data_IF_839834290575
#
_entry.id   IF_839834290575
#
_cell.length_a   1.000
_cell.length_b   1.000
_cell.length_c   1.000
_cell.angle_alpha   90.00
_cell.angle_beta   90.00
_cell.angle_gamma   90.00
#
_symmetry.space_group_name_H-M   'P 1'
#
loop_
_entity.id
_entity.type
_entity.pdbx_description
1 polymer ?
#
# COMPACT_ATOMS: atom_id res chain seq x y z
N UNK A 1 27.45 11.88 56.10
CA UNK A 1 27.40 11.55 55.09
C UNK A 1 28.30 12.62 53.77
N UNK A 2 29.69 12.01 53.13
CA UNK A 2 30.38 12.88 52.48
C UNK A 2 29.66 13.52 51.08
N UNK A 3 29.81 14.62 50.51
CA UNK A 3 29.07 15.02 49.40
C UNK A 3 28.92 14.29 48.33
N UNK A 4 30.19 13.17 47.99
CA UNK A 4 30.36 12.29 47.23
C UNK A 4 29.71 10.70 47.11
N UNK A 5 28.74 10.79 48.47
CA UNK A 5 27.55 9.44 48.68
C UNK A 5 26.45 10.45 47.69
N UNK A 6 26.09 11.70 47.97
CA UNK A 6 24.85 12.31 47.44
C UNK A 6 25.06 12.32 45.55
N UNK A 7 26.04 13.00 45.33
CA UNK A 7 26.36 12.33 44.12
C UNK A 7 25.40 11.13 43.10
N UNK A 8 26.41 9.76 43.88
CA UNK A 8 26.18 8.71 43.34
C UNK A 8 24.17 8.45 43.50
N UNK A 9 23.92 8.77 44.89
CA UNK A 9 22.49 8.21 44.76
C UNK A 9 21.91 8.76 44.34
N UNK A 10 21.88 10.19 43.51
CA UNK A 10 20.84 11.11 42.86
C UNK A 10 21.39 10.98 41.24
N UNK A 11 22.72 10.27 40.46
CA UNK A 11 22.92 9.21 39.99
C UNK A 11 21.70 8.00 39.48
N UNK A 12 22.00 7.07 40.88
CA UNK A 12 21.38 6.26 40.01
C UNK A 12 19.56 6.21 40.47
N UNK A 13 19.35 7.16 40.67
CA UNK A 13 17.85 7.52 41.11
C UNK A 13 17.18 8.36 39.28
N UNK A 14 18.50 9.06 39.23
CA UNK A 14 17.58 10.12 37.85
C UNK A 14 18.11 8.37 36.57
N UNK A 15 19.14 7.27 36.91
CA UNK A 15 19.32 6.98 35.70
C UNK A 15 18.47 5.71 35.53
N UNK A 16 17.74 5.56 36.96
CA UNK A 16 16.88 4.59 36.80
C UNK A 16 15.15 5.00 36.50
N UNK A 17 14.71 5.93 36.68
CA UNK A 17 13.71 6.43 35.94
C UNK A 17 13.75 6.82 34.41
N UNK A 18 15.27 6.91 34.07
CA UNK A 18 14.90 7.20 32.38
C UNK A 18 14.91 6.30 31.76
N UNK A 19 15.84 4.83 32.42
CA UNK A 19 15.40 3.59 32.00
C UNK A 19 13.77 3.09 32.05
N UNK A 20 13.31 3.58 33.32
CA UNK A 20 12.03 2.87 33.48
C UNK A 20 11.11 3.82 32.19
N UNK A 21 10.99 5.09 32.76
CA UNK A 21 10.35 5.53 31.19
C UNK A 21 10.82 5.38 29.71
N UNK A 22 11.85 4.83 29.50
CA UNK A 22 12.41 3.96 28.27
C UNK A 22 12.03 2.65 28.28
N UNK A 23 11.70 1.79 29.25
CA UNK A 23 10.96 0.29 28.92
C UNK A 23 9.59 0.61 29.10
N UNK A 24 8.93 1.44 29.75
CA UNK A 24 7.22 1.39 30.03
C UNK A 24 6.25 2.28 29.07
N UNK A 25 7.05 3.65 28.60
CA UNK A 25 6.42 4.52 27.77
C UNK A 25 7.14 4.02 26.16
N UNK A 26 6.23 3.27 25.35
CA UNK A 26 6.25 3.06 23.93
C UNK A 26 6.91 3.61 22.89
N UNK A 27 6.65 4.92 23.45
CA UNK A 27 6.87 6.19 22.77
C UNK A 27 6.33 7.49 23.51
N UNK A 28 7.07 8.00 24.33
CA UNK A 28 7.02 9.51 24.92
C UNK A 28 6.58 10.78 23.97
N UNK A 29 7.07 10.27 22.62
CA UNK A 29 6.90 11.50 21.82
C UNK A 29 5.55 10.77 20.72
N UNK A 30 4.56 9.57 20.96
CA UNK A 30 3.66 9.54 20.14
C UNK A 30 2.26 10.30 20.38
N UNK A 31 2.83 11.44 21.32
CA UNK A 31 1.73 12.38 21.77
C UNK A 31 1.02 13.59 20.04
N UNK A 32 1.69 12.91 18.76
CA UNK A 32 1.09 13.52 17.85
C UNK A 32 0.79 12.87 17.19
N UNK A 33 -0.19 12.37 17.24
CA UNK A 33 -1.40 11.70 16.87
C UNK A 33 -2.24 12.46 15.61
N UNK A 34 -1.53 12.93 14.78
CA UNK A 34 -1.40 13.23 13.23
C UNK A 34 -2.66 13.22 12.84
N UNK A 35 -3.49 12.22 13.23
CA UNK A 35 -4.97 11.88 13.20
C UNK A 35 -6.04 12.45 13.75
N UNK A 36 -5.47 13.28 14.88
CA UNK A 36 -6.35 14.08 15.60
C UNK A 36 -6.32 15.69 15.53
N UNK A 37 -6.17 16.36 14.44
CA UNK A 37 -6.21 17.84 14.45
C UNK A 37 -7.53 18.20 14.65
N UNK A 38 -7.99 19.05 15.69
CA UNK A 38 -8.67 19.63 15.92
C UNK A 38 -10.05 20.15 14.92
N UNK A 39 -11.15 19.97 15.18
CA UNK A 39 -12.14 20.70 14.23
C UNK A 39 -11.82 21.99 14.06
N UNK A 40 -12.11 22.64 12.74
CA UNK A 40 -11.98 23.89 12.12
C UNK A 40 -13.17 24.44 11.55
N UNK A 41 -13.32 25.72 12.11
CA UNK A 41 -14.46 26.84 11.26
C UNK A 41 -14.28 26.47 9.69
N UNK A 42 -15.22 26.39 8.81
CA UNK A 42 -15.29 26.98 7.72
C UNK A 42 -14.73 28.39 7.20
N UNK A 43 -13.77 28.47 6.68
CA UNK A 43 -13.20 29.82 6.77
C UNK A 43 -12.38 30.67 7.44
N UNK A 44 -12.03 29.63 8.77
CA UNK A 44 -10.83 29.98 9.42
C UNK A 44 -9.77 30.10 8.69
N UNK A 45 -8.55 31.14 9.03
CA UNK A 45 -7.58 31.36 8.59
C UNK A 45 -6.46 29.87 9.11
N UNK A 46 -5.30 29.40 8.42
CA UNK A 46 -4.84 28.69 8.79
C UNK A 46 -3.67 29.54 10.07
N UNK A 47 -3.52 28.76 11.05
CA UNK A 47 -2.66 29.28 12.19
C UNK A 47 -1.06 29.00 12.10
N UNK A 48 -0.80 27.54 11.35
CA UNK A 48 0.37 27.46 10.95
C UNK A 48 1.06 28.11 10.04
N UNK A 49 2.21 28.27 9.87
CA UNK A 49 2.89 28.68 8.46
C UNK A 49 3.93 27.31 7.74
N UNK A 50 4.20 26.41 8.06
CA UNK A 50 4.95 24.97 7.74
C UNK A 50 4.82 24.90 6.60
N UNK A 51 3.90 25.32 5.77
CA UNK A 51 3.34 24.97 4.21
C UNK A 51 2.02 24.31 4.31
N UNK A 52 1.48 24.01 5.49
CA UNK A 52 0.18 23.21 5.19
C UNK A 52 -1.16 24.07 5.47
N UNK A 53 -0.75 25.73 5.49
CA UNK A 53 -1.77 26.38 5.08
C UNK A 53 -1.77 26.49 3.61
N UNK A 54 -1.21 25.83 2.77
CA UNK A 54 -1.14 25.76 1.12
C UNK A 54 -2.58 24.37 0.91
N UNK A 55 -2.83 23.69 1.78
CA UNK A 55 -3.49 22.60 1.48
C UNK A 55 -4.50 22.64 1.72
N UNK A 56 -5.76 21.86 1.69
CA UNK A 56 -6.99 21.80 1.67
C UNK A 56 -7.52 21.52 3.01
N UNK A 57 -8.21 22.43 3.66
CA UNK A 57 -8.08 22.11 5.45
C UNK A 57 -8.96 20.50 5.80
N UNK A 58 -9.49 20.52 5.16
CA UNK A 58 -10.46 18.94 5.03
C UNK A 58 -9.42 17.61 4.79
N UNK A 59 -8.15 17.83 4.39
CA UNK A 59 -7.48 16.61 4.59
C UNK A 59 -6.45 15.87 5.88
N UNK A 60 -6.90 17.33 6.75
CA UNK A 60 -5.98 16.86 8.22
C UNK A 60 -7.18 17.34 9.59
N UNK A 61 -8.53 18.55 9.20
CA UNK A 61 -9.11 18.78 10.13
C UNK A 61 -10.74 18.46 9.64
N UNK A 62 -11.56 18.08 10.82
CA UNK A 62 -13.18 18.11 10.31
C UNK A 62 -13.59 19.55 10.23
N UNK A 63 -14.44 19.93 8.95
CA UNK A 63 -14.84 21.42 9.59
C UNK A 63 -16.51 21.48 9.78
N UNK A 64 -16.53 22.26 10.81
CA UNK A 64 -17.25 22.89 11.45
C UNK A 64 -18.10 24.01 10.67
N UNK A 65 -19.30 23.72 10.31
CA UNK A 65 -20.09 24.73 9.32
C UNK A 65 -20.42 25.49 10.47
N UNK A 66 -20.21 27.17 10.20
CA UNK A 66 -20.30 28.27 11.20
C UNK A 66 -21.81 28.30 11.54
N UNK A 67 -22.90 27.14 11.92
CA UNK A 67 -24.40 26.95 12.81
C UNK A 67 -24.16 25.70 13.46
N UNK A 68 -22.54 25.23 13.61
CA UNK A 68 -22.47 24.28 15.23
C UNK A 68 -23.41 22.61 14.55
N UNK A 69 -23.31 22.57 13.59
CA UNK A 69 -23.87 21.77 13.43
C UNK A 69 -23.08 20.51 12.87
N UNK A 70 -22.29 19.59 12.95
CA UNK A 70 -21.80 18.38 12.81
C UNK A 70 -22.55 17.64 11.31
N UNK A 71 -22.15 17.75 10.07
CA UNK A 71 -23.08 16.84 8.94
C UNK A 71 -21.75 16.22 8.65
N UNK A 72 -22.34 14.62 8.97
CA UNK A 72 -21.98 13.28 8.43
C UNK A 72 -22.40 12.98 6.87
N UNK A 73 -22.29 13.24 5.64
CA UNK A 73 -22.57 12.37 4.74
C UNK A 73 -23.10 13.49 3.64
N UNK A 74 -23.29 12.92 2.15
CA UNK A 74 -22.88 13.82 1.18
C UNK A 74 -23.71 14.48 0.84
N UNK A 75 -23.26 16.02 0.14
CA UNK A 75 -23.63 16.74 -0.60
C UNK A 75 -23.94 18.27 -0.43
N UNK A 76 -23.25 19.00 -1.14
CA UNK A 76 -23.82 20.41 -1.29
C UNK A 76 -23.72 21.41 -0.06
N UNK A 77 -22.73 22.51 -0.72
CA UNK A 77 -22.87 24.46 -0.26
C UNK A 77 -21.14 24.69 -0.12
N UNK A 78 -20.01 24.54 -0.96
CA UNK A 78 -19.13 25.43 -0.32
C UNK A 78 -17.72 24.45 -1.59
N UNK A 79 -18.24 23.76 -2.67
CA UNK A 79 -17.49 23.76 -3.47
C UNK A 79 -16.94 25.26 -4.41
N UNK A 80 -15.85 25.13 -4.85
CA UNK A 80 -14.69 26.12 -5.48
C UNK A 80 -15.93 26.63 -6.76
N UNK A 81 -16.14 27.63 -7.01
CA UNK A 81 -16.93 28.73 -7.49
C UNK A 81 -16.97 27.59 -8.93
N UNK A 82 -18.52 27.56 -9.52
CA UNK A 82 -18.45 27.05 -10.64
C UNK A 82 -17.96 27.31 -11.63
N UNK A 83 -17.11 26.46 -12.79
CA UNK A 83 -15.88 26.55 -13.71
C UNK A 83 -16.58 27.79 -14.65
N UNK A 84 -16.70 28.72 -15.20
CA UNK A 84 -17.19 29.75 -15.89
C UNK A 84 -17.47 28.45 -17.56
N UNK A 85 -18.45 28.27 -18.21
CA UNK A 85 -18.83 27.96 -19.68
C UNK A 85 -17.59 29.12 -20.57
N UNK A 86 -16.93 28.88 -21.84
CA UNK A 86 -16.10 29.58 -22.47
C UNK A 86 -16.74 29.64 -23.73
N UNK A 87 -16.47 30.51 -25.10
CA UNK A 87 -16.81 30.37 -26.11
C UNK A 87 -15.47 29.95 -26.88
N UNK A 88 -15.48 28.52 -27.90
CA UNK A 88 -14.65 28.40 -28.97
C UNK A 88 -13.83 29.58 -28.74
N UNK A 89 -12.40 29.27 -29.14
CA UNK A 89 -11.58 30.02 -29.23
C UNK A 89 -10.85 31.37 -28.16
N UNK A 90 -11.59 31.40 -26.93
CA UNK A 90 -11.21 32.01 -26.03
C UNK A 90 -9.93 31.72 -25.45
N UNK A 91 -9.23 33.14 -25.66
CA UNK A 91 -7.67 32.61 -25.33
C UNK A 91 -7.42 32.49 -23.53
N UNK A 92 -6.77 31.29 -23.11
CA UNK A 92 -6.92 31.21 -22.04
C UNK A 92 -6.26 32.31 -21.17
N UNK A 93 -6.42 32.72 -19.72
CA UNK A 93 -6.55 33.76 -18.75
C UNK A 93 -5.31 32.75 -18.20
N UNK A 94 -5.34 31.87 -18.08
CA UNK A 94 -4.41 31.08 -17.35
C UNK A 94 -2.51 31.19 -17.49
N UNK A 95 -1.64 31.34 -16.23
CA UNK A 95 -0.48 31.64 -16.85
C UNK A 95 0.30 30.42 -16.12
N UNK A 96 -0.36 29.34 -15.50
CA UNK A 96 -0.01 28.28 -15.28
C UNK A 96 -0.31 26.91 -16.35
N UNK A 97 0.23 25.79 -16.30
CA UNK A 97 0.02 25.04 -17.09
C UNK A 97 -1.08 24.28 -17.62
N UNK A 98 -2.37 24.67 -17.17
CA UNK A 98 -3.51 24.65 -17.37
C UNK A 98 -3.90 25.37 -19.21
N UNK A 99 -2.87 26.50 -19.50
CA UNK A 99 -3.16 26.85 -20.50
C UNK A 99 -2.85 25.48 -21.60
N UNK A 100 -1.79 24.55 -21.47
CA UNK A 100 -1.52 23.72 -22.32
C UNK A 100 -2.25 22.38 -22.11
N UNK A 101 -3.56 22.42 -21.53
CA UNK A 101 -4.69 21.79 -21.45
C UNK A 101 -5.99 21.63 -22.52
N UNK A 102 -6.47 21.20 -22.93
CA UNK A 102 -7.55 20.92 -23.49
C UNK A 102 -8.47 21.36 -22.72
N UNK A 103 -9.40 22.83 -23.09
CA UNK A 103 -10.59 23.87 -22.68
C UNK A 103 -12.03 22.53 -21.95
N UNK A 104 -12.10 21.94 -22.75
CA UNK A 104 -13.21 20.96 -22.76
C UNK A 104 -12.79 20.09 -21.62
N UNK A 105 -12.18 19.59 -21.13
CA UNK A 105 -11.28 19.06 -19.88
C UNK A 105 -12.29 19.51 -18.62
N UNK A 106 -12.02 21.14 -18.63
CA UNK A 106 -12.75 21.57 -17.35
C UNK A 106 -13.96 22.84 -17.87
N UNK A 107 -14.01 23.44 -18.91
CA UNK A 107 -14.97 23.96 -19.26
C UNK A 107 -15.95 23.74 -20.18
N UNK A 108 -17.32 24.09 -20.13
CA UNK A 108 -17.84 23.62 -21.16
C UNK A 108 -18.01 24.69 -22.45
N UNK A 109 -17.94 24.63 -23.62
CA UNK A 109 -17.72 25.35 -24.79
C UNK A 109 -19.20 25.95 -25.73
N UNK A 110 -19.21 26.97 -25.34
CA UNK A 110 -20.28 27.69 -26.01
C UNK A 110 -20.00 27.85 -27.02
N UNK A 111 -20.76 27.85 -28.50
CA UNK A 111 -20.90 28.12 -29.85
C UNK A 111 -20.12 27.44 -31.04
N UNK A 112 -19.53 26.47 -30.23
CA UNK A 112 -19.15 25.27 -31.47
C UNK A 112 -20.09 25.01 -32.14
N UNK A 113 -20.67 25.11 -33.30
CA UNK A 113 -21.74 23.94 -34.07
C UNK A 113 -21.62 22.28 -33.32
N UNK A 114 -21.86 22.30 -32.84
CA UNK A 114 -21.64 21.05 -32.23
C UNK A 114 -22.87 20.40 -33.00
N UNK A 115 -22.76 19.30 -33.78
CA UNK A 115 -23.87 18.60 -34.49
C UNK A 115 -24.20 17.64 -33.59
N UNK A 116 -25.06 17.43 -33.57
CA UNK A 116 -25.69 16.80 -32.22
C UNK A 116 -24.71 15.45 -31.73
N UNK A 117 -24.14 15.68 -30.31
CA UNK A 117 -23.33 15.07 -29.75
C UNK A 117 -23.61 13.80 -30.32
N UNK A 118 -23.50 13.06 -30.96
CA UNK A 118 -23.33 11.63 -30.84
C UNK A 118 -22.57 10.91 -29.11
N UNK A 119 -23.59 10.34 -28.67
CA UNK A 119 -22.99 10.22 -27.61
C UNK A 119 -22.21 8.83 -28.16
N UNK A 120 -21.18 9.30 -27.68
CA UNK A 120 -19.66 8.38 -28.09
C UNK A 120 -20.43 7.65 -26.72
N UNK A 121 -21.10 6.56 -27.38
CA UNK A 121 -21.14 5.22 -26.24
C UNK A 121 -19.69 5.49 -25.95
N UNK A 122 -19.72 5.21 -24.54
CA UNK A 122 -18.18 5.11 -24.39
C UNK A 122 -18.30 3.45 -24.47
N UNK A 123 -18.02 2.95 -25.32
CA UNK A 123 -17.62 1.75 -25.60
C UNK A 123 -16.64 1.21 -25.01
N UNK A 124 -17.08 -0.11 -23.42
CA UNK A 124 -16.19 0.16 -22.41
C UNK A 124 -14.78 -0.90 -23.48
N UNK A 125 -13.77 -0.40 -23.07
CA UNK A 125 -12.71 -1.51 -23.25
C UNK A 125 -12.84 -2.99 -23.54
N UNK A 126 -13.13 -3.42 -24.93
CA UNK A 126 -13.21 -4.99 -24.41
C UNK A 126 -12.26 -5.88 -23.23
N UNK A 127 -12.37 -6.85 -22.83
CA UNK A 127 -11.65 -7.85 -21.92
C UNK A 127 -10.51 -8.25 -23.17
N UNK A 128 -9.39 -8.41 -22.31
CA UNK A 128 -8.39 -9.19 -23.27
C UNK A 128 -7.62 -10.38 -22.19
N UNK A 129 -7.25 -11.20 -22.81
CA UNK A 129 -6.09 -12.38 -22.16
C UNK A 129 -4.73 -11.80 -21.36
N UNK A 130 -4.93 -12.14 -20.20
CA UNK A 130 -3.40 -11.76 -19.53
C UNK A 130 -2.16 -12.24 -19.97
N UNK A 131 -1.69 -11.10 -20.52
CA UNK A 131 -0.20 -11.27 -21.03
C UNK A 131 -0.47 -10.93 -22.73
N UNK A 132 -1.51 -11.20 -23.00
CA UNK A 132 -1.42 -10.69 -24.54
C UNK A 132 -0.57 -9.34 -24.82
N UNK A 133 -0.27 -9.10 -26.17
CA UNK A 133 0.81 -8.59 -26.35
C UNK A 133 -0.26 -6.85 -27.10
N UNK A 134 -0.02 -6.10 -26.40
CA UNK A 134 -0.67 -4.75 -26.47
C UNK A 134 -0.57 -3.93 -28.37
N UNK A 135 -1.98 -4.05 -29.28
CA UNK A 135 -1.69 -3.97 -30.41
C UNK A 135 -1.65 -2.62 -30.78
N UNK A 136 -1.64 -1.48 -29.75
CA UNK A 136 -1.76 -0.13 -30.04
C UNK A 136 -0.34 0.22 -29.92
N UNK A 137 0.08 1.80 -30.49
CA UNK A 137 1.26 2.52 -30.58
C UNK A 137 1.06 3.75 -30.69
N UNK A 138 0.29 4.21 -29.19
CA UNK A 138 -0.23 5.51 -29.26
C UNK A 138 0.49 5.72 -27.22
N UNK A 139 1.15 4.93 -27.22
CA UNK A 139 1.73 5.14 -25.92
C UNK A 139 0.80 4.55 -24.51
N UNK A 140 -0.57 3.89 -25.38
CA UNK A 140 -1.06 3.30 -23.94
C UNK A 140 -0.05 1.68 -23.70
N UNK A 141 0.55 1.57 -24.80
CA UNK A 141 1.55 0.08 -24.49
C UNK A 141 2.43 0.27 -23.50
N UNK A 142 2.84 1.27 -22.84
CA UNK A 142 3.44 1.60 -21.74
C UNK A 142 2.63 2.04 -20.42
N UNK A 143 0.97 1.66 -21.05
CA UNK A 143 0.14 1.43 -19.47
C UNK A 143 -0.05 0.06 -19.27
N UNK A 144 -0.28 0.19 -18.19
CA UNK A 144 -1.44 -1.22 -17.30
C UNK A 144 -2.35 -1.63 -17.65
N UNK A 145 -2.26 -2.68 -18.66
CA UNK A 145 -3.59 -3.31 -19.15
C UNK A 145 -4.36 -3.13 -18.46
N UNK A 146 -4.71 -3.37 -17.05
CA UNK A 146 -5.65 -3.07 -16.43
C UNK A 146 -6.54 -1.84 -15.48
N UNK A 147 -5.97 -0.75 -15.98
CA UNK A 147 -6.20 0.21 -15.84
C UNK A 147 -7.09 0.52 -17.11
N UNK A 148 -7.42 0.11 -17.90
CA UNK A 148 -8.32 0.21 -19.29
C UNK A 148 -8.86 -0.87 -19.43
N UNK A 149 -8.24 -2.44 -19.83
CA UNK A 149 -9.16 -3.49 -20.05
C UNK A 149 -9.52 -4.60 -18.77
N UNK A 150 -10.65 -5.11 -18.95
CA UNK A 150 -10.38 -6.04 -17.99
C UNK A 150 -9.67 -7.07 -18.63
N UNK A 151 -9.13 -7.93 -17.36
CA UNK A 151 -7.86 -9.03 -17.72
C UNK A 151 -8.44 -10.11 -17.76
N UNK A 152 -8.65 -11.52 -18.29
CA UNK A 152 -9.65 -12.66 -18.18
C UNK A 152 -8.21 -13.45 -18.22
N UNK A 153 -8.23 -14.45 -17.82
CA UNK A 153 -7.85 -15.64 -17.50
C UNK A 153 -7.59 -16.22 -19.32
N UNK A 154 -6.32 -16.53 -19.42
CA UNK A 154 -5.83 -17.17 -20.93
C UNK A 154 -6.86 -18.43 -21.30
N UNK A 155 -7.40 -18.13 -22.05
CA UNK A 155 -8.77 -19.52 -22.29
C UNK A 155 -7.83 -20.52 -23.24
N UNK A 156 -7.63 -21.40 -22.69
CA UNK A 156 -6.58 -22.27 -23.72
C UNK A 156 -5.76 -23.46 -22.79
N UNK A 157 -6.25 -23.88 -22.05
CA UNK A 157 -6.02 -25.97 -22.28
C UNK A 157 -6.63 -26.02 -21.30
N UNK A 158 -7.29 -27.51 -21.83
CA UNK A 158 -8.18 -28.28 -20.97
C UNK A 158 -7.00 -28.78 -20.30
N UNK A 159 -7.66 -28.48 -18.64
CA UNK A 159 -6.94 -29.52 -17.51
C UNK A 159 -7.67 -30.64 -17.88
N UNK A 160 -7.66 -31.48 -18.51
CA UNK A 160 -7.64 -33.07 -18.63
C UNK A 160 -8.53 -33.59 -17.05
N UNK A 161 -9.59 -33.36 -16.52
CA UNK A 161 -9.75 -34.15 -15.70
C UNK A 161 -10.01 -35.73 -15.79
N UNK A 162 -8.47 -36.46 -15.23
CA UNK A 162 -8.18 -37.57 -15.32
C UNK A 162 -8.58 -38.09 -14.43
N UNK A 163 -9.95 -39.01 -14.93
CA UNK A 163 -10.19 -40.82 -13.50
C UNK A 163 -10.34 -40.68 -12.50
N UNK A 164 -11.57 -40.41 -11.64
CA UNK A 164 -11.54 -41.09 -9.95
C UNK A 164 -10.71 -42.37 -9.97
N UNK A 165 -9.32 -42.38 -9.50
CA UNK A 165 -8.96 -43.31 -9.05
C UNK A 165 -9.12 -43.49 -7.45
N UNK A 166 -9.35 -44.84 -7.45
CA UNK A 166 -10.06 -45.11 -5.86
C UNK A 166 -8.25 -44.87 -5.15
N UNK A 167 -7.93 -44.17 -4.05
CA UNK A 167 -6.27 -43.94 -4.11
C UNK A 167 -6.66 -45.91 -2.74
N UNK A 168 -5.75 -46.65 -2.98
CA UNK A 168 -5.02 -47.16 -2.18
C UNK A 168 -4.54 -46.27 -0.65
N UNK A 169 -5.16 -46.47 0.44
CA UNK A 169 -4.34 -45.55 1.51
C UNK A 169 -3.02 -46.63 1.99
N UNK A 170 -2.13 -46.40 1.53
CA UNK A 170 -1.04 -47.08 1.54
C UNK A 170 -0.12 -45.52 1.72
N UNK A 171 -0.19 -45.27 3.08
CA UNK A 171 1.15 -44.21 3.94
C UNK A 171 2.25 -44.54 3.58
N UNK A 172 2.16 -43.45 2.18
CA UNK A 172 3.50 -43.56 1.75
C UNK A 172 4.38 -42.64 3.08
N UNK A 173 5.47 -43.06 3.59
CA UNK A 173 6.70 -42.14 4.53
C UNK A 173 6.77 -40.76 3.82
N UNK A 174 6.11 -39.87 4.32
CA UNK A 174 6.66 -38.84 3.84
C UNK A 174 7.92 -38.55 4.18
N UNK A 175 9.10 -38.51 3.10
CA UNK A 175 10.47 -38.57 3.08
C UNK A 175 10.61 -36.87 3.86
N UNK A 176 11.39 -36.72 4.30
CA UNK A 176 11.65 -35.73 5.10
C UNK A 176 12.00 -34.48 4.45
N UNK A 177 10.98 -33.96 3.81
CA UNK A 177 11.15 -32.83 2.62
C UNK A 177 12.27 -31.33 2.69
N UNK A 178 13.57 -32.03 2.22
CA UNK A 178 14.61 -30.53 2.69
C UNK A 178 13.27 -29.14 1.95
N UNK A 179 13.06 -28.19 3.07
CA UNK A 179 12.20 -27.47 2.58
C UNK A 179 13.20 -26.34 1.98
N UNK A 180 12.65 -25.48 1.30
CA UNK A 180 13.52 -25.15 0.48
C UNK A 180 14.18 -23.73 0.95
N UNK A 181 15.25 -23.76 0.26
CA UNK A 181 16.46 -22.56 1.07
C UNK A 181 15.84 -21.30 1.20
N UNK A 182 16.03 -20.09 1.83
CA UNK A 182 15.19 -18.98 1.11
C UNK A 182 15.72 -18.08 -0.45
N UNK A 183 15.25 -17.88 -1.01
CA UNK A 183 15.55 -16.99 -2.29
C UNK A 183 16.88 -15.77 -1.74
N UNK A 184 17.41 -16.08 -2.20
CA UNK A 184 18.70 -14.59 -2.09
C UNK A 184 17.58 -13.70 -2.62
N UNK A 185 17.73 -12.23 -1.90
CA UNK A 185 16.74 -11.23 -2.51
C UNK A 185 17.47 -10.49 -3.55
N UNK A 186 16.75 -10.62 -4.63
CA UNK A 186 17.49 -10.23 -6.19
C UNK A 186 17.75 -8.79 -5.50
N UNK A 187 19.41 -8.68 -5.86
CA UNK A 187 20.48 -7.27 -5.67
C UNK A 187 20.04 -6.53 -6.71
N UNK A 188 19.03 -6.32 -7.86
CA UNK A 188 18.21 -5.62 -8.64
C UNK A 188 18.41 -4.29 -7.62
N UNK A 189 18.85 -3.10 -8.40
CA UNK A 189 18.57 -1.60 -7.97
C UNK A 189 17.25 -1.12 -7.87
N UNK A 190 16.54 -1.46 -7.04
CA UNK A 190 15.08 -1.01 -6.84
C UNK A 190 15.26 0.66 -6.35
N UNK A 191 15.60 1.15 -6.82
CA UNK A 191 15.83 2.52 -7.04
C UNK A 191 15.81 3.01 -8.15
N UNK A 192 15.25 2.69 -9.26
CA UNK A 192 14.81 2.69 -10.60
C UNK A 192 13.57 3.44 -10.21
N UNK A 193 13.11 4.71 -10.79
CA UNK A 193 11.81 4.86 -10.52
C UNK A 193 10.48 3.88 -11.12
N UNK A 194 11.04 3.15 -11.74
CA UNK A 194 9.70 2.38 -12.60
C UNK A 194 10.03 0.99 -11.77
N UNK A 195 10.74 0.76 -11.01
CA UNK A 195 10.94 -0.25 -10.28
C UNK A 195 9.57 -1.41 -9.78
N UNK A 196 8.71 -0.64 -9.34
CA UNK A 196 7.87 -0.82 -9.04
C UNK A 196 6.16 -1.74 -10.20
N UNK A 197 6.83 -1.67 -11.54
CA UNK A 197 6.40 -1.79 -12.97
C UNK A 197 6.59 -3.17 -12.63
N UNK A 198 7.90 -3.85 -12.14
CA UNK A 198 8.18 -5.19 -12.43
C UNK A 198 7.35 -6.09 -11.77
N UNK A 199 7.16 -5.38 -10.25
CA UNK A 199 5.87 -6.42 -9.75
C UNK A 199 4.41 -6.85 -9.60
N UNK A 200 3.84 -7.88 -9.58
CA UNK A 200 2.28 -7.98 -9.84
C UNK A 200 2.10 -8.70 -8.46
N UNK A 201 0.86 -7.92 -8.37
CA UNK A 201 0.05 -7.90 -7.30
C UNK A 201 -0.34 -9.46 -7.27
N UNK A 202 -0.51 -10.36 -6.37
CA UNK A 202 -0.85 -11.73 -6.22
C UNK A 202 -1.67 -12.02 -4.54
N UNK A 203 -2.07 -13.00 -4.65
CA UNK A 203 -2.82 -13.21 -3.40
C UNK A 203 -2.22 -14.95 -2.66
N UNK A 204 -1.65 -14.71 -1.29
CA UNK A 204 -1.09 -15.67 -0.70
C UNK A 204 -2.16 -16.32 0.43
N UNK A 205 -2.09 -17.30 0.82
CA UNK A 205 -2.93 -17.83 1.78
C UNK A 205 -2.08 -19.26 2.39
N UNK A 206 -2.27 -19.35 3.30
CA UNK A 206 -1.73 -21.11 3.85
C UNK A 206 -1.12 -21.10 5.60
N UNK A 207 -0.97 -22.04 5.69
CA UNK A 207 -0.05 -22.57 7.15
C UNK A 207 1.24 -22.05 6.73
N UNK A 208 2.12 -20.89 8.26
CA UNK A 208 3.30 -21.16 8.14
C UNK A 208 4.42 -22.58 8.70
N UNK A 209 4.77 -23.13 7.99
CA UNK A 209 5.61 -23.85 8.59
C UNK A 209 6.95 -23.84 8.71
N UNK A 210 7.28 -22.69 8.55
CA UNK A 210 9.13 -21.86 9.06
C UNK A 210 8.68 -21.06 8.71
N UNK A 211 10.06 -19.55 9.91
CA UNK A 211 9.74 -18.51 10.08
C UNK A 211 11.84 -18.38 9.97
N UNK A 212 11.99 -17.40 9.41
CA UNK A 212 13.12 -17.03 9.40
C UNK A 212 13.71 -15.30 9.39
N UNK A 213 14.20 -15.30 10.47
CA UNK A 213 14.50 -13.64 10.83
C UNK A 213 16.24 -13.67 10.48
N UNK A 214 16.62 -12.87 9.84
CA UNK A 214 18.13 -12.05 9.16
C UNK A 214 18.25 -12.02 10.12
N UNK A 215 18.25 -11.22 11.25
CA UNK A 215 18.87 -10.66 12.38
C UNK A 215 18.19 -10.67 13.58
N UNK A 216 17.82 -11.91 14.60
CA UNK A 216 17.41 -11.98 15.19
C UNK A 216 17.32 -11.52 16.53
N UNK A 217 18.69 -10.60 16.85
CA UNK A 217 19.65 -9.93 18.01
C UNK A 217 18.96 -8.59 17.48
N UNK A 218 18.58 -7.97 16.39
CA UNK A 218 18.67 -6.46 15.67
C UNK A 218 16.65 -6.00 15.70
N UNK A 219 16.12 -7.41 15.37
CA UNK A 219 14.78 -6.87 15.39
C UNK A 219 14.25 -6.17 14.31
N UNK A 220 15.20 -5.24 13.64
CA UNK A 220 15.41 -4.56 12.23
C UNK A 220 15.10 -5.22 11.34
N UNK A 221 15.46 -5.61 11.05
CA UNK A 221 15.22 -6.77 9.66
C UNK A 221 13.95 -7.18 9.68
N UNK A 222 13.27 -7.42 8.12
CA UNK A 222 12.43 -7.75 7.61
C UNK A 222 12.07 -9.71 7.74
N UNK A 223 11.09 -9.93 8.37
CA UNK A 223 10.76 -11.46 8.85
C UNK A 223 10.62 -12.43 7.44
N UNK A 224 11.01 -13.77 7.17
CA UNK A 224 10.71 -14.26 5.79
C UNK A 224 9.89 -15.52 6.53
N UNK A 225 8.35 -15.67 6.27
CA UNK A 225 7.90 -17.30 6.55
C UNK A 225 7.73 -18.13 5.29
N UNK A 226 7.52 -19.20 5.17
CA UNK A 226 7.46 -20.22 4.76
C UNK A 226 5.85 -20.67 4.43
N UNK A 227 5.08 -20.19 3.80
CA UNK A 227 3.54 -20.57 3.70
C UNK A 227 3.39 -21.67 2.72
N UNK A 228 2.38 -22.55 3.55
CA UNK A 228 2.10 -23.37 2.59
C UNK A 228 0.61 -24.06 2.69
N UNK A 229 0.30 -23.83 1.28
CA UNK A 229 -1.45 -23.58 1.39
C UNK A 229 -2.07 -24.90 1.40
N UNK A 230 -1.27 -26.17 1.20
CA UNK A 230 -1.70 -27.80 1.35
C UNK A 230 -2.00 -28.34 -0.61
N UNK A 231 -1.62 -27.50 -1.29
CA UNK A 231 -2.54 -27.80 -2.60
C UNK A 231 -1.03 -27.23 -3.68
N UNK A 232 -0.39 -26.59 -3.60
CA UNK A 232 1.09 -26.00 -4.20
C UNK A 232 2.03 -26.07 -2.90
N UNK A 233 3.60 -26.07 -3.98
CA UNK A 233 4.60 -25.92 -3.13
C UNK A 233 4.57 -24.57 -2.06
N UNK A 234 5.47 -24.66 -1.50
CA UNK A 234 5.41 -23.83 -0.19
C UNK A 234 6.20 -22.71 -0.88
N UNK A 235 6.00 -21.70 -0.29
CA UNK A 235 6.72 -20.18 -1.02
C UNK A 235 6.53 -19.23 -0.06
N UNK A 236 8.25 -18.85 0.25
CA UNK A 236 8.90 -17.34 0.58
C UNK A 236 8.13 -16.31 0.39
N UNK A 237 7.61 -15.69 1.87
CA UNK A 237 6.54 -14.55 2.07
C UNK A 237 8.16 -13.65 3.19
N UNK A 238 8.38 -12.32 2.29
CA UNK A 238 9.13 -11.38 2.90
C UNK A 238 7.94 -9.98 3.63
N UNK A 239 7.91 -10.20 4.79
CA UNK A 239 6.58 -9.59 5.47
C UNK A 239 7.18 -8.15 6.55
N UNK A 240 6.71 -7.96 7.03
CA UNK A 240 7.25 -6.99 8.24
C UNK A 240 8.42 -7.13 9.23
N UNK A 241 9.13 -6.44 9.59
CA UNK A 241 9.99 -6.58 11.08
C UNK A 241 9.03 -7.31 11.64
N UNK A 242 9.69 -7.87 13.10
CA UNK A 242 8.62 -8.57 14.19
C UNK A 242 8.30 -7.62 14.92
N UNK A 243 8.92 -6.17 15.27
CA UNK A 243 8.34 -5.66 16.72
C UNK A 243 7.55 -4.64 15.65
N UNK A 244 7.09 -4.06 14.68
CA UNK A 244 6.24 -3.58 13.27
C UNK A 244 4.85 -4.46 13.63
N UNK A 245 5.52 -5.98 13.17
CA UNK A 245 3.53 -6.96 13.15
C UNK A 245 3.32 -7.35 14.79
N UNK A 246 4.40 -6.68 15.34
CA UNK A 246 3.78 -6.93 17.37
C UNK A 246 2.67 -5.66 17.38
N UNK A 247 3.61 -4.07 16.91
CA UNK A 247 2.94 -2.76 17.27
C UNK A 247 1.24 -3.01 16.29
N UNK A 248 1.36 -3.57 15.36
CA UNK A 248 -0.27 -4.24 14.60
C UNK A 248 -0.52 -4.70 14.95
N UNK A 249 -0.70 -6.19 16.13
CA UNK A 249 -1.27 -7.08 16.28
C UNK A 249 -1.67 -8.02 15.42
N UNK A 250 -0.83 -8.12 14.34
CA UNK A 250 -0.23 -9.43 13.22
C UNK A 250 1.17 -9.85 13.92
N UNK A 251 1.51 -10.36 14.85
CA UNK A 251 2.47 -11.43 15.28
C UNK A 251 2.50 -12.63 14.61
N UNK A 252 3.26 -12.99 13.38
CA UNK A 252 3.34 -14.52 12.69
C UNK A 252 4.39 -15.39 13.32
N UNK A 253 3.78 -16.44 13.56
CA UNK A 253 4.33 -17.91 14.30
C UNK A 253 4.30 -18.87 12.87
N UNK A 254 5.55 -19.83 13.78
CA UNK A 254 4.94 -21.07 13.09
C UNK A 254 3.74 -21.79 13.31
N UNK A 255 2.89 -22.31 12.21
CA UNK A 255 1.80 -23.22 12.55
C UNK A 255 0.28 -22.18 12.44
N UNK A 256 0.91 -21.01 12.78
CA UNK A 256 -0.24 -20.14 12.03
C UNK A 256 -0.89 -19.92 10.89
N UNK A 257 -2.16 -19.55 11.17
CA UNK A 257 -2.46 -19.99 9.59
C UNK A 257 -2.59 -18.33 8.53
N UNK A 258 -2.40 -17.93 7.94
CA UNK A 258 -1.86 -16.66 7.29
C UNK A 258 -2.57 -16.46 5.83
N UNK A 259 -3.07 -14.68 5.38
CA UNK A 259 -3.93 -14.66 3.85
C UNK A 259 -3.21 -13.26 3.88
N UNK A 260 -3.03 -13.21 2.69
CA UNK A 260 -2.87 -11.21 2.14
C UNK A 260 -2.69 -11.27 0.97
N UNK A 261 -2.33 -10.42 0.36
CA UNK A 261 -1.59 -9.75 -1.07
C UNK A 261 0.20 -9.58 -1.02
N UNK A 262 0.35 -10.11 -1.95
CA UNK A 262 1.83 -9.58 -2.10
C UNK A 262 2.77 -9.10 -3.30
N UNK A 263 3.17 -8.73 -3.78
CA UNK A 263 4.13 -8.31 -4.68
C UNK A 263 5.20 -9.52 -5.37
N UNK A 264 4.49 -10.03 -6.45
CA UNK A 264 5.98 -11.10 -6.95
C UNK A 264 6.56 -10.25 -8.12
N UNK A 265 8.13 -10.29 -8.53
CA UNK A 265 9.04 -10.22 -9.23
C UNK A 265 8.20 -10.96 -10.23
N UNK A 266 7.95 -10.29 -11.95
CA UNK A 266 7.69 -10.97 -12.51
C UNK A 266 8.48 -11.61 -13.56
N UNK A 267 9.74 -10.91 -13.62
CA UNK A 267 10.95 -11.39 -13.77
C UNK A 267 11.43 -13.32 -13.71
N UNK A 268 10.77 -13.46 -12.41
CA UNK A 268 10.87 -14.67 -11.48
C UNK A 268 10.14 -15.52 -12.03
N UNK A 269 10.24 -16.81 -12.04
CA UNK A 269 9.56 -18.00 -12.33
C UNK A 269 8.65 -18.38 -11.23
N UNK A 270 7.33 -19.07 -11.12
CA UNK A 270 6.63 -19.24 -10.07
C UNK A 270 7.34 -19.53 -9.31
N UNK A 271 7.03 -19.77 -8.14
CA UNK A 271 7.83 -20.70 -6.91
C UNK A 271 9.20 -20.61 -7.04
N UNK A 272 9.68 -19.30 -7.27
CA UNK A 272 11.26 -18.99 -7.37
C UNK A 272 11.23 -17.66 -6.44
N UNK A 273 9.90 -17.30 -7.22
CA UNK A 273 9.88 -15.80 -6.48
C UNK A 273 9.78 -15.21 -5.02
N UNK A 274 10.51 -14.37 -4.35
CA UNK A 274 10.18 -14.33 -2.87
C UNK A 274 8.69 -13.20 -3.09
N UNK A 275 8.21 -13.35 -1.97
CA UNK A 275 6.64 -12.76 -2.13
C UNK A 275 6.93 -11.45 -1.28
N UNK A 276 6.77 -10.26 -1.55
CA UNK A 276 7.21 -9.14 -0.50
C UNK A 276 5.19 -8.77 -0.05
N UNK A 277 4.90 -9.00 0.93
CA UNK A 277 3.64 -9.26 1.39
C UNK A 277 3.43 -7.48 1.39
N UNK A 278 1.97 -7.21 0.81
CA UNK A 278 1.65 -5.81 0.94
C UNK A 278 0.43 -5.42 2.19
N UNK A 279 -0.22 -6.63 1.95
CA UNK A 279 -1.07 -7.00 3.41
C UNK A 279 -1.26 -8.37 3.68
N UNK A 280 -1.29 -8.61 5.02
CA UNK A 280 -1.41 -9.78 6.21
C UNK A 280 -2.17 -9.90 7.09
N UNK A 281 -3.36 -11.09 7.04
CA UNK A 281 -3.93 -11.15 7.84
C UNK A 281 -3.42 -12.38 8.62
N UNK A 282 -3.47 -12.29 10.04
CA UNK A 282 -3.12 -13.42 11.24
C UNK A 282 -4.32 -13.31 12.03
N UNK A 283 -4.68 -14.78 11.86
CA UNK A 283 -6.04 -15.15 12.86
C UNK A 283 -7.08 -14.47 12.90
N UNK A 284 -7.19 -13.40 11.87
CA UNK A 284 -8.17 -12.26 11.66
C UNK A 284 -8.25 -11.21 11.86
N UNK A 285 -6.81 -10.67 12.37
CA UNK A 285 -6.22 -9.52 12.32
C UNK A 285 -6.06 -9.20 10.90
N UNK A 286 -6.02 -7.91 11.08
CA UNK A 286 -5.20 -7.06 9.66
C UNK A 286 -4.69 -6.03 9.38
N UNK A 287 -3.24 -6.40 9.00
CA UNK A 287 -1.93 -5.36 8.90
C UNK A 287 -2.22 -4.95 7.41
N UNK A 288 -1.66 -3.65 7.22
CA UNK A 288 -0.90 -3.22 5.91
C UNK A 288 0.62 -3.27 6.14
N UNK A 289 1.04 -3.32 5.05
CA UNK A 289 2.42 -3.73 5.27
C UNK A 289 3.34 -2.70 4.31
N UNK A 290 2.58 -2.73 3.61
CA UNK A 290 3.76 -2.33 2.40
C UNK A 290 2.44 -1.17 1.62
N UNK A 291 2.91 -0.07 0.81
CA UNK A 291 2.22 0.47 -0.85
C UNK A 291 2.33 -0.37 -1.53
N UNK A 292 1.68 0.36 -2.59
CA UNK A 292 1.97 0.50 -4.27
C UNK A 292 3.05 0.48 -4.47
N UNK A 293 3.98 1.73 -3.91
CA UNK A 293 5.36 1.28 -4.34
C UNK A 293 6.57 0.46 -3.56
N UNK A 294 5.69 -0.40 -2.84
CA UNK A 294 6.17 -1.63 -2.17
C UNK A 294 7.15 -0.87 -0.74
N UNK A 295 7.06 0.56 -0.50
CA UNK A 295 7.81 0.63 0.40
C UNK A 295 7.05 0.17 1.61
N UNK A 296 7.62 0.16 2.92
CA UNK A 296 7.23 -0.62 4.08
C UNK A 296 6.90 0.41 5.08
N UNK A 297 5.42 0.46 6.10
CA UNK A 297 4.88 1.32 6.58
C UNK A 297 5.95 1.65 7.96
N UNK A 298 6.82 0.46 7.91
CA UNK A 298 7.53 0.54 9.13
C UNK A 298 9.32 1.26 8.74
N UNK A 299 8.74 2.19 7.60
CA UNK A 299 10.06 3.00 7.01
C UNK A 299 9.75 4.52 6.84
N UNK A 300 9.63 5.21 7.97
CA UNK A 300 8.86 6.55 7.90
C UNK A 300 9.59 7.58 7.39
N UNK A 301 10.91 7.65 7.09
CA UNK A 301 11.54 8.53 6.60
C UNK A 301 11.57 8.79 4.49
N UNK A 302 10.84 7.56 4.39
CA UNK A 302 10.13 7.88 2.58
C UNK A 302 9.30 7.89 2.11
N UNK A 303 8.24 8.08 3.36
CA UNK A 303 7.08 8.94 3.15
C UNK A 303 6.99 10.56 3.20
N UNK A 304 8.08 11.10 3.37
CA UNK A 304 8.48 12.38 3.95
C UNK A 304 9.00 13.12 2.45
N UNK A 305 9.68 12.50 1.13
CA UNK A 305 9.94 12.73 0.09
C UNK A 305 8.99 12.78 -0.90
N UNK A 306 7.54 12.62 -1.09
CA UNK A 306 6.74 12.79 -1.88
C UNK A 306 5.56 13.99 -1.71
N UNK A 307 5.45 14.19 -0.92
CA UNK A 307 4.64 15.46 -0.63
C UNK A 307 5.46 16.51 -0.93
#
# INVERSE_FOLDING_TARGET
MKMAEWIMASGIVFGLGFFLLAVFDDDPWDDHAYDKAPPVGAGVPAPHRDGREKMVCSSCHEIIAKNGRVTAGPGQGGGPPPIPPITQGTPSPHKDSRDKMACANCHEIIGGNSAPKRASAKIPPPPIARGAPAPHTDGREKRVCSSCHKLVAPTGAPVALAGSARWPLAATPIALTTHPPLPQSTPRNMRGPEWHEQFTLTRFQGKVIRQVDKTPNSGRENLHILVHDGVNAPRWVNVAPGWFLNQQQCSVGVGMYVKGTAYRDMALRAGEALLYAATLSVNGAYCQLRDNHMIGFWNPGFHQEEE
#
